data_IF_981702204686
#
_entry.id   IF_981702204686
#
_cell.length_a   1.000
_cell.length_b   1.000
_cell.length_c   1.000
_cell.angle_alpha   90.00
_cell.angle_beta   90.00
_cell.angle_gamma   90.00
#
_symmetry.space_group_name_H-M   'P 1'
#
loop_
_entity.id
_entity.type
_entity.pdbx_description
1 polymer ?
#
# COMPACT_ATOMS: atom_id res chain seq x y z
N UNK A 1 -9.43 -5.35 -6.56
CA UNK A 1 -9.21 -4.66 -5.05
C UNK A 1 -7.88 -4.12 -4.63
N UNK A 2 -7.20 -4.87 -4.34
CA UNK A 2 -5.24 -3.72 -3.95
C UNK A 2 -5.28 -3.11 -5.50
N UNK A 3 -4.94 -3.35 -6.63
CA UNK A 3 -4.74 -2.57 -7.60
C UNK A 3 -5.83 -1.51 -7.94
N UNK A 4 -7.34 -1.69 -7.37
CA UNK A 4 -8.06 -0.57 -7.41
C UNK A 4 -7.87 0.33 -6.32
N UNK A 5 -7.25 -0.12 -4.80
CA UNK A 5 -7.18 0.76 -4.44
C UNK A 5 -5.86 1.70 -4.66
N UNK A 6 -5.10 1.04 -5.62
CA UNK A 6 -3.38 2.01 -5.84
C UNK A 6 -3.89 3.18 -7.11
N UNK A 7 -5.07 2.10 -7.39
CA UNK A 7 -5.34 3.48 -8.64
C UNK A 7 -6.42 4.46 -8.25
N UNK A 8 -6.97 4.35 -7.10
CA UNK A 8 -7.52 5.51 -6.52
C UNK A 8 -6.92 6.19 -5.77
N UNK A 9 -5.89 5.32 -5.40
CA UNK A 9 -4.68 6.55 -4.27
C UNK A 9 -3.66 7.13 -5.66
N UNK A 10 -3.00 6.49 -6.50
CA UNK A 10 -2.32 7.60 -7.65
C UNK A 10 -3.70 8.46 -8.10
N UNK A 11 -4.70 8.02 -9.25
CA UNK A 11 -5.69 9.35 -9.91
C UNK A 11 -6.46 10.22 -8.91
N UNK A 12 -6.82 10.10 -7.46
CA UNK A 12 -7.47 11.08 -6.68
C UNK A 12 -6.72 11.42 -5.13
N UNK A 13 -5.95 10.79 -4.73
CA UNK A 13 -4.71 11.15 -3.40
C UNK A 13 -3.58 11.58 -4.41
N UNK A 14 -3.19 11.42 -5.39
CA UNK A 14 -1.96 11.91 -5.45
C UNK A 14 -0.33 10.91 -5.32
N UNK A 15 -0.88 10.04 -5.27
CA UNK A 15 -0.03 8.81 -4.42
C UNK A 15 0.67 8.47 -5.84
N UNK A 16 2.41 8.88 -5.30
CA UNK A 16 2.76 8.16 -6.20
C UNK A 16 4.16 7.18 -5.47
N UNK A 17 4.68 5.61 -6.04
CA UNK A 17 5.25 4.89 -5.88
C UNK A 17 6.91 5.35 -5.14
N UNK A 18 7.13 4.86 -4.04
CA UNK A 18 8.79 5.31 -3.38
C UNK A 18 9.38 3.90 -3.71
N UNK A 19 10.19 3.67 -4.91
CA UNK A 19 10.79 2.48 -5.28
C UNK A 19 12.29 2.34 -5.25
N UNK A 20 12.87 3.56 -4.65
CA UNK A 20 13.95 3.53 -4.23
C UNK A 20 14.44 2.75 -2.52
N UNK A 21 14.06 2.27 -2.07
CA UNK A 21 13.44 1.38 -1.21
C UNK A 21 14.23 -0.18 -1.43
N UNK A 22 13.69 -0.80 -2.95
CA UNK A 22 13.95 -1.82 -4.02
C UNK A 22 15.58 -1.76 -4.13
N UNK A 23 16.32 -2.53 -3.42
CA UNK A 23 17.55 -2.97 -3.96
C UNK A 23 17.99 -4.17 -4.62
N UNK A 24 17.37 -4.81 -5.35
CA UNK A 24 16.98 -5.43 -6.02
C UNK A 24 17.31 -4.78 -7.94
N UNK A 25 18.37 -5.14 -8.59
CA UNK A 25 18.45 -4.90 -9.89
C UNK A 25 18.01 -5.62 -10.82
N UNK A 26 16.07 -4.88 -10.75
CA UNK A 26 15.35 -5.17 -12.00
C UNK A 26 14.75 -4.02 -12.19
N UNK A 27 13.49 -4.28 -13.14
CA UNK A 27 12.93 -3.28 -13.58
C UNK A 27 12.18 -2.06 -13.04
N UNK A 28 11.72 -0.87 -13.07
CA UNK A 28 11.03 -0.26 -12.36
C UNK A 28 9.59 -0.40 -12.13
N UNK A 29 9.11 -1.04 -12.86
CA UNK A 29 7.48 -1.63 -12.82
C UNK A 29 7.58 -2.84 -11.50
N UNK A 30 8.51 -3.90 -12.05
CA UNK A 30 8.90 -5.46 -11.07
C UNK A 30 9.29 -3.81 -9.60
N UNK A 31 9.70 -3.21 -9.41
CA UNK A 31 9.97 -2.94 -7.86
C UNK A 31 8.79 -2.14 -7.59
N UNK A 32 7.82 -1.54 -8.63
CA UNK A 32 6.81 -0.98 -8.02
C UNK A 32 5.78 -2.45 -7.74
N UNK A 33 5.79 -3.41 -8.20
CA UNK A 33 5.08 -4.69 -8.25
C UNK A 33 5.32 -5.39 -6.41
N UNK A 34 6.69 -5.22 -6.30
CA UNK A 34 7.22 -5.48 -5.42
C UNK A 34 6.28 -4.88 -4.10
N UNK A 35 6.33 -3.26 -4.13
CA UNK A 35 5.87 -2.65 -3.17
C UNK A 35 4.42 -2.62 -2.74
N UNK A 36 3.58 -3.22 -4.18
CA UNK A 36 2.56 -3.62 -3.63
C UNK A 36 2.24 -4.91 -3.25
N UNK A 37 2.74 -5.67 -2.68
CA UNK A 37 2.67 -6.74 -2.19
C UNK A 37 3.40 -6.89 -0.82
N UNK A 38 3.53 -5.39 -0.33
CA UNK A 38 3.64 -5.33 1.07
C UNK A 38 2.43 -5.38 2.16
N UNK A 39 3.07 -6.56 2.67
CA UNK A 39 1.45 -6.84 3.80
C UNK A 39 0.90 -5.79 4.74
N UNK A 40 1.28 -4.46 4.85
CA UNK A 40 0.46 -3.44 4.87
C UNK A 40 -0.86 -3.40 3.94
N UNK A 41 -0.06 -3.01 2.63
CA UNK A 41 -1.24 -3.23 1.94
C UNK A 41 -1.87 -3.87 1.59
N UNK A 42 -1.65 -5.39 1.58
CA UNK A 42 -2.39 -6.54 1.59
C UNK A 42 -2.93 -6.43 2.97
N UNK A 43 -3.39 -6.51 3.79
CA UNK A 43 -3.83 -6.34 4.72
C UNK A 43 -5.26 -5.09 4.99
N UNK A 44 -4.69 -3.75 4.30
CA UNK A 44 -5.33 -2.44 4.58
C UNK A 44 -6.87 -3.21 3.28
N UNK A 45 -6.48 -3.86 2.12
CA UNK A 45 -7.36 -4.28 0.89
C UNK A 45 -7.94 -5.43 1.71
N UNK A 46 -7.74 -6.44 2.03
CA UNK A 46 -8.13 -6.94 2.95
C UNK A 46 -9.28 -6.62 3.90
N UNK A 47 -8.47 -6.07 4.56
CA UNK A 47 -9.87 -5.25 5.38
C UNK A 47 -11.05 -5.03 4.96
N UNK A 48 -10.78 -3.65 4.00
CA UNK A 48 -12.02 -3.10 2.89
C UNK A 48 -12.73 -4.32 2.54
N UNK A 49 -12.23 -5.36 2.00
CA UNK A 49 -13.05 -6.73 1.20
C UNK A 49 -13.71 -7.17 2.70
N UNK A 50 -13.52 -7.38 3.55
CA UNK A 50 -14.00 -8.09 4.78
C UNK A 50 -14.97 -7.50 5.43
N UNK A 51 -14.65 -6.08 5.55
CA UNK A 51 -15.45 -5.46 6.62
C UNK A 51 -16.95 -4.48 6.16
N UNK A 52 -17.51 -4.23 6.89
CA UNK A 52 -18.64 -3.62 6.76
C UNK A 52 -18.35 -1.84 6.71
N UNK A 53 -18.83 -0.94 5.77
CA UNK A 53 -18.70 0.52 5.65
C UNK A 53 -18.40 0.88 7.21
N UNK A 54 -18.00 1.66 7.45
CA UNK A 54 -17.43 2.47 9.20
C UNK A 54 -17.05 1.67 10.12
N UNK A 55 -16.63 0.29 10.04
CA UNK A 55 -15.60 -0.67 10.37
C UNK A 55 -14.69 -0.40 10.51
N UNK A 56 -14.24 0.30 12.43
CA UNK A 56 -12.64 0.12 12.23
C UNK A 56 -11.66 -0.71 12.06
N UNK A 57 -11.38 -0.21 11.31
CA UNK A 57 -9.58 -1.48 11.03
C UNK A 57 -8.45 -0.98 11.97
N UNK A 58 -8.23 -2.27 12.55
CA UNK A 58 -6.48 -1.47 13.89
C UNK A 58 -5.53 -2.39 12.89
N UNK A 59 -4.50 -1.91 12.49
CA UNK A 59 -3.31 -2.53 11.64
C UNK A 59 -2.45 -2.64 12.87
N UNK A 60 -1.56 -3.52 13.42
CA UNK A 60 0.07 -3.22 14.20
C UNK A 60 0.81 -3.97 13.70
N UNK A 61 2.13 -3.64 13.08
CA UNK A 61 2.91 -3.91 12.79
C UNK A 61 4.12 -4.09 13.80
N UNK A 62 5.04 -4.82 13.87
CA UNK A 62 6.32 -4.56 14.76
C UNK A 62 7.40 -4.50 14.12
N UNK A 63 7.52 -4.31 13.04
CA UNK A 63 8.70 -3.85 12.19
C UNK A 63 8.49 -2.66 11.63
N UNK A 64 9.20 -1.67 11.31
CA UNK A 64 9.48 -0.28 10.67
C UNK A 64 8.70 -0.64 9.29
N UNK A 65 7.49 0.37 9.19
CA UNK A 65 6.75 0.79 7.48
C UNK A 65 7.74 0.96 6.73
N UNK A 66 7.81 0.72 5.53
CA UNK A 66 8.59 1.44 4.22
C UNK A 66 7.92 2.77 3.73
N UNK A 67 9.09 3.21 3.02
CA UNK A 67 8.32 4.84 3.38
C UNK A 67 7.15 4.75 2.29
N UNK A 68 7.67 3.94 1.45
CA UNK A 68 6.12 3.87 0.44
C UNK A 68 4.67 3.50 0.98
N UNK A 69 4.30 2.30 1.86
CA UNK A 69 3.72 1.46 2.54
C UNK A 69 3.21 3.17 3.29
N UNK A 70 3.91 3.88 4.56
CA UNK A 70 3.80 4.37 5.10
C UNK A 70 3.01 5.90 4.34
N UNK A 71 3.39 5.79 3.22
CA UNK A 71 2.95 7.56 2.44
C UNK A 71 1.40 6.67 1.70
N UNK A 72 1.29 5.44 1.05
CA UNK A 72 -0.21 4.98 1.43
C UNK A 72 -1.34 4.82 2.35
N UNK A 73 -0.48 4.07 3.64
CA UNK A 73 -1.58 4.78 4.70
C UNK A 73 -1.62 5.74 4.62
N UNK A 74 -1.24 6.69 5.32
CA UNK A 74 -1.33 8.65 5.36
C UNK A 74 -2.33 8.74 4.48
N UNK A 75 -2.16 8.41 2.52
CA UNK A 75 -3.32 8.74 1.62
C UNK A 75 -4.86 8.35 2.23
N UNK A 76 -5.01 6.96 2.99
CA UNK A 76 -6.02 6.17 3.05
C UNK A 76 -6.94 6.42 4.02
N UNK A 77 -6.18 7.13 5.80
CA UNK A 77 -6.70 7.84 6.31
C UNK A 77 -6.45 9.44 6.98
#
# INVERSE_FOLDING_TARGET
MLHEIIEKLRSKAGYVPKTNEVLFDIDEEEKETAHCHHSEKLVISFGFLNTSPGTTIRIVKNLRVCEDCHTATKLIS
#
